data_IF_515611924752
#
_entry.id   IF_515611924752
#
_cell.length_a   1.000
_cell.length_b   1.000
_cell.length_c   1.000
_cell.angle_alpha   90.00
_cell.angle_beta   90.00
_cell.angle_gamma   90.00
#
_symmetry.space_group_name_H-M   'P 1'
#
loop_
_entity.id
_entity.type
_entity.pdbx_description
1 polymer ?
#
# COMPACT_ATOMS: atom_id res chain seq x y z
N UNK A 1 63.50 -22.86 -33.50
CA UNK A 1 63.26 -23.97 -33.07
C UNK A 1 62.58 -23.16 -31.47
N UNK A 2 61.20 -23.39 -30.87
CA UNK A 2 60.99 -22.41 -30.08
C UNK A 2 60.88 -23.61 -28.66
N UNK A 3 60.73 -23.95 -27.13
CA UNK A 3 59.83 -22.77 -26.22
C UNK A 3 60.36 -22.91 -25.19
N UNK A 4 59.84 -22.21 -24.04
CA UNK A 4 59.21 -22.55 -22.52
C UNK A 4 60.40 -22.47 -21.82
N UNK A 5 60.17 -21.48 -21.27
CA UNK A 5 60.65 -21.09 -19.97
C UNK A 5 59.77 -19.75 -18.84
N UNK A 6 59.02 -19.31 -19.69
CA UNK A 6 58.08 -17.90 -18.70
C UNK A 6 56.72 -18.36 -18.84
N UNK A 7 56.26 -19.41 -18.80
CA UNK A 7 54.99 -20.17 -18.32
C UNK A 7 54.68 -21.12 -16.89
N UNK A 8 55.57 -20.50 -15.43
CA UNK A 8 55.35 -21.16 -14.57
C UNK A 8 55.37 -20.58 -13.17
N UNK A 9 55.87 -19.00 -13.59
CA UNK A 9 55.92 -18.22 -12.24
C UNK A 9 53.79 -17.39 -12.07
N UNK A 10 52.83 -17.24 -13.23
CA UNK A 10 51.80 -16.82 -13.01
C UNK A 10 50.57 -17.77 -12.56
N UNK A 11 50.77 -19.29 -12.21
CA UNK A 11 49.99 -20.29 -11.78
C UNK A 11 50.15 -20.41 -10.68
N UNK A 12 51.14 -19.69 -9.47
CA UNK A 12 51.08 -20.09 -8.26
C UNK A 12 50.22 -19.24 -7.01
N UNK A 13 50.07 -17.77 -7.74
CA UNK A 13 49.02 -17.02 -6.44
C UNK A 13 47.61 -16.71 -6.76
N UNK A 14 46.92 -17.52 -7.21
CA UNK A 14 45.28 -17.86 -7.13
C UNK A 14 44.34 -18.47 -6.57
N UNK A 15 45.15 -19.24 -5.62
CA UNK A 15 44.00 -19.60 -4.19
C UNK A 15 44.38 -19.46 -3.06
N UNK A 16 43.85 -17.93 -3.02
CA UNK A 16 43.62 -17.17 -1.77
C UNK A 16 43.04 -15.80 -1.95
N UNK A 17 42.05 -15.61 -3.22
CA UNK A 17 41.01 -14.98 -2.66
C UNK A 17 39.94 -15.69 -2.23
N UNK A 18 39.68 -15.82 -0.92
CA UNK A 18 38.52 -15.52 0.03
C UNK A 18 37.83 -14.63 -0.51
N UNK A 19 36.78 -14.60 -1.67
CA UNK A 19 35.84 -13.74 -1.71
C UNK A 19 35.15 -13.09 -0.41
N UNK A 20 35.57 -12.63 0.50
CA UNK A 20 34.43 -12.34 1.29
C UNK A 20 33.68 -11.93 0.92
N UNK A 21 32.83 -12.41 0.05
CA UNK A 21 30.87 -12.38 -0.28
C UNK A 21 30.75 -11.52 1.57
N UNK A 22 30.46 -10.25 1.37
CA UNK A 22 29.78 -9.15 2.32
C UNK A 22 29.15 -9.82 3.06
N UNK A 23 29.26 -11.07 4.20
CA UNK A 23 28.14 -11.76 4.37
C UNK A 23 27.28 -10.27 5.08
N UNK A 24 26.18 -9.96 5.41
CA UNK A 24 25.34 -8.79 5.35
C UNK A 24 25.05 -8.72 7.05
N UNK A 25 25.91 -7.66 7.98
CA UNK A 25 26.32 -8.04 9.51
C UNK A 25 24.79 -8.23 9.74
N UNK A 26 25.15 -8.90 10.91
CA UNK A 26 23.86 -10.01 11.41
C UNK A 26 23.01 -8.88 12.22
N UNK A 27 23.02 -8.05 12.79
CA UNK A 27 23.10 -7.14 13.92
C UNK A 27 21.74 -5.92 13.40
N UNK A 28 20.85 -6.51 12.78
CA UNK A 28 19.89 -5.08 11.89
C UNK A 28 18.74 -5.19 13.23
N UNK A 29 18.87 -4.03 13.72
CA UNK A 29 18.01 -3.27 14.46
C UNK A 29 16.81 -2.73 13.59
N UNK A 30 15.16 -2.97 13.55
CA UNK A 30 14.64 -1.74 12.77
C UNK A 30 13.75 -1.09 13.90
N UNK A 31 13.48 -0.01 13.46
CA UNK A 31 12.45 1.16 14.19
C UNK A 31 11.29 1.41 13.50
N UNK A 32 10.43 1.15 14.31
CA UNK A 32 8.55 1.27 13.16
C UNK A 32 7.77 1.93 14.47
N UNK A 33 6.99 2.69 13.44
CA UNK A 33 5.58 3.68 14.29
C UNK A 33 4.10 2.73 14.10
N UNK A 34 3.49 2.81 15.47
CA UNK A 34 2.35 2.00 15.87
C UNK A 34 1.14 3.19 16.09
N UNK A 35 0.21 3.31 15.82
CA UNK A 35 -0.80 2.46 14.42
C UNK A 35 0.37 3.30 13.24
N UNK A 36 0.38 4.18 12.86
CA UNK A 36 1.00 4.84 11.45
C UNK A 36 2.17 6.01 12.27
N UNK A 37 3.24 6.19 11.28
CA UNK A 37 4.28 7.21 11.19
C UNK A 37 3.71 8.78 10.80
N UNK A 38 2.83 8.41 10.66
CA UNK A 38 1.74 9.67 10.00
C UNK A 38 0.44 10.18 11.28
N UNK A 39 0.74 10.88 11.63
CA UNK A 39 0.08 11.12 13.15
C UNK A 39 -0.43 12.83 13.27
N UNK A 40 -2.02 12.64 13.85
CA UNK A 40 -2.33 14.00 13.90
C UNK A 40 -2.10 14.73 14.48
N UNK A 41 -2.37 15.92 15.08
CA UNK A 41 -1.78 16.86 16.13
C UNK A 41 -3.01 16.46 17.58
N UNK A 42 -2.33 16.19 18.68
CA UNK A 42 -3.05 16.23 19.56
C UNK A 42 -2.94 14.21 20.03
N UNK A 43 -2.84 13.50 18.76
CA UNK A 43 -2.72 12.28 18.38
C UNK A 43 -1.74 11.63 19.59
N UNK A 44 -1.35 10.38 19.27
CA UNK A 44 -0.79 9.06 19.73
C UNK A 44 -0.26 8.61 18.56
N UNK A 45 1.03 7.71 19.05
CA UNK A 45 2.32 6.85 18.51
C UNK A 45 3.09 6.48 19.05
N UNK A 46 3.57 4.90 18.91
CA UNK A 46 4.49 4.45 19.56
C UNK A 46 5.26 3.90 18.81
N UNK A 47 7.08 4.69 19.02
CA UNK A 47 8.10 4.36 18.46
C UNK A 47 8.68 2.53 19.20
N UNK A 48 8.53 1.82 18.17
CA UNK A 48 9.07 0.12 18.33
C UNK A 48 10.38 0.15 18.14
N UNK A 49 11.24 -0.63 18.90
CA UNK A 49 12.68 -0.61 18.26
C UNK A 49 12.87 -2.52 18.31
N UNK A 50 12.74 -2.97 17.10
CA UNK A 50 12.51 -4.20 17.31
C UNK A 50 13.98 -4.74 16.82
N UNK A 51 13.98 -6.37 17.61
CA UNK A 51 15.63 -6.14 17.15
C UNK A 51 15.43 -8.30 17.87
N UNK A 52 16.43 -8.79 16.96
CA UNK A 52 16.80 -10.14 17.15
C UNK A 52 17.33 -10.54 18.45
N UNK A 53 17.93 -9.89 19.01
CA UNK A 53 18.97 -9.74 19.97
C UNK A 53 19.06 -8.80 21.00
N UNK A 54 18.82 -9.57 21.98
CA UNK A 54 18.56 -9.25 23.69
C UNK A 54 19.85 -8.01 24.74
N UNK A 55 19.47 -6.82 23.83
CA UNK A 55 20.12 -5.70 24.48
C UNK A 55 19.37 -5.32 26.01
N UNK A 56 20.18 -4.92 26.68
CA UNK A 56 19.98 -4.34 27.71
C UNK A 56 19.16 -2.87 27.67
N UNK A 57 19.40 -1.98 27.18
CA UNK A 57 18.76 -0.60 27.16
C UNK A 57 18.86 -0.67 25.81
N UNK A 58 17.51 0.17 25.13
CA UNK A 58 17.62 0.81 24.03
C UNK A 58 17.58 2.35 23.95
N UNK A 59 18.09 3.14 23.19
CA UNK A 59 18.27 4.62 23.08
C UNK A 59 17.32 4.84 21.86
N UNK A 60 16.69 5.83 21.91
CA UNK A 60 15.73 6.70 20.63
C UNK A 60 16.19 7.81 20.36
N UNK A 61 16.70 8.39 19.01
CA UNK A 61 17.63 9.24 18.84
C UNK A 61 16.13 10.18 17.62
N UNK A 62 16.73 11.31 17.89
CA UNK A 62 16.52 12.37 16.70
C UNK A 62 17.14 13.03 16.04
N UNK A 63 17.18 12.99 15.05
CA UNK A 63 17.68 13.81 13.92
C UNK A 63 17.70 15.25 14.33
N UNK A 64 18.64 16.46 14.50
CA UNK A 64 18.19 17.31 14.15
C UNK A 64 19.40 18.07 13.49
N UNK A 65 19.35 18.56 12.73
CA UNK A 65 20.35 18.99 11.52
C UNK A 65 21.17 17.66 11.09
N UNK A 66 22.16 18.19 11.50
CA UNK A 66 23.28 17.10 11.05
C UNK A 66 23.71 15.62 12.70
N UNK A 67 23.38 16.11 13.44
CA UNK A 67 23.49 15.66 14.61
C UNK A 67 21.92 14.98 15.60
N UNK A 68 22.35 13.08 15.27
CA UNK A 68 21.42 12.82 16.48
C UNK A 68 21.54 13.03 17.71
N UNK A 69 20.15 13.73 18.30
CA UNK A 69 20.04 14.31 19.94
C UNK A 69 19.16 12.99 20.51
N UNK A 70 19.96 12.06 21.09
CA UNK A 70 19.33 11.11 22.35
C UNK A 70 17.93 11.85 23.17
N UNK A 71 17.00 10.77 23.03
CA UNK A 71 15.51 11.85 23.72
C UNK A 71 15.52 10.91 25.02
N UNK A 72 15.28 9.78 24.81
CA UNK A 72 15.19 8.98 25.79
C UNK A 72 16.07 7.50 25.37
N UNK A 73 16.76 6.78 27.01
CA UNK A 73 17.38 5.42 26.74
C UNK A 73 16.57 4.72 27.98
N UNK A 74 16.72 3.67 27.42
CA UNK A 74 15.32 2.97 28.52
C UNK A 74 15.75 1.26 28.37
N UNK A 75 15.05 0.73 29.41
CA UNK A 75 15.07 -1.26 29.39
C UNK A 75 13.72 -1.89 28.94
N UNK A 76 12.88 -0.55 28.13
CA UNK A 76 11.92 -1.00 26.96
C UNK A 76 12.61 -0.20 25.67
N UNK A 77 11.76 -1.35 24.41
CA UNK A 77 11.79 -0.79 23.37
C UNK A 77 10.90 -0.11 22.58
N UNK A 78 10.16 -0.50 22.91
CA UNK A 78 8.89 1.01 22.58
C UNK A 78 9.05 2.15 24.07
N UNK A 79 8.53 2.95 22.99
CA UNK A 79 8.53 4.70 23.47
C UNK A 79 7.04 5.35 22.89
N UNK A 80 6.43 5.98 23.53
CA UNK A 80 5.05 6.06 23.15
C UNK A 80 5.23 8.18 23.60
N UNK A 81 4.73 8.65 22.43
CA UNK A 81 4.43 10.22 22.53
C UNK A 81 3.43 10.38 22.40
N UNK A 82 2.53 11.28 23.22
CA UNK A 82 1.11 11.75 23.87
C UNK A 82 1.37 12.93 24.70
N UNK A 83 0.54 14.01 24.70
CA UNK A 83 0.35 14.29 23.46
C UNK A 83 1.15 14.85 22.23
N UNK A 84 1.23 14.33 20.81
CA UNK A 84 1.89 14.73 19.44
C UNK A 84 1.71 16.60 19.47
N UNK A 85 2.81 16.82 19.14
CA UNK A 85 3.09 18.20 18.85
C UNK A 85 3.86 18.50 17.23
N UNK A 86 3.59 19.55 17.07
CA UNK A 86 5.05 20.18 15.58
C UNK A 86 6.22 19.69 16.20
N UNK A 87 6.60 20.10 16.98
CA UNK A 87 8.03 19.40 17.45
C UNK A 87 8.16 18.10 18.17
N UNK A 88 7.76 17.03 18.16
CA UNK A 88 7.75 15.98 17.64
C UNK A 88 8.23 15.41 16.39
N UNK A 89 7.85 15.91 15.33
CA UNK A 89 7.94 16.13 14.12
C UNK A 89 9.77 15.57 14.05
N UNK A 90 9.53 14.45 12.79
CA UNK A 90 11.14 14.27 12.05
C UNK A 90 11.73 13.18 12.26
N UNK A 91 12.87 13.20 12.17
CA UNK A 91 13.63 11.66 11.10
C UNK A 91 13.93 11.07 12.94
N UNK A 92 13.63 9.43 13.00
CA UNK A 92 14.00 9.25 14.11
C UNK A 92 14.91 7.85 13.80
N UNK A 93 15.63 7.17 14.38
CA UNK A 93 16.49 6.33 14.76
C UNK A 93 16.68 5.29 16.03
N UNK A 94 16.91 4.41 16.25
CA UNK A 94 17.07 4.12 17.04
C UNK A 94 18.11 3.04 17.10
N UNK A 95 19.14 2.42 18.39
CA UNK A 95 20.12 1.65 18.48
C UNK A 95 20.05 0.87 20.21
N UNK A 96 20.72 -0.50 20.50
CA UNK A 96 21.19 -1.04 21.56
C UNK A 96 22.14 -1.16 21.93
N UNK A 97 22.17 -0.96 23.68
CA UNK A 97 23.62 -1.51 24.13
C UNK A 97 23.34 -2.63 25.20
N UNK A 98 24.56 -3.09 25.06
CA UNK A 98 24.77 -4.75 25.37
C UNK A 98 24.70 -4.67 27.24
N UNK A 99 24.40 -5.77 28.06
CA UNK A 99 24.83 -5.01 29.57
C UNK A 99 26.12 -5.73 29.54
N UNK A 100 26.96 -4.97 30.67
CA UNK A 100 28.07 -4.41 31.32
C UNK A 100 29.10 -4.15 30.30
N UNK A 101 28.52 -3.46 29.13
CA UNK A 101 29.62 -2.57 28.39
C UNK A 101 29.21 -1.58 27.65
N UNK A 102 29.86 -0.55 27.42
CA UNK A 102 29.33 0.98 27.29
C UNK A 102 29.23 0.62 25.53
N UNK A 103 29.25 -0.50 24.97
CA UNK A 103 29.68 -1.14 23.42
C UNK A 103 27.74 -0.50 23.14
N UNK A 104 27.69 -0.14 22.01
CA UNK A 104 26.42 0.35 21.12
C UNK A 104 26.67 -0.51 20.01
N UNK A 105 25.27 -1.14 19.86
CA UNK A 105 24.86 -1.35 17.99
C UNK A 105 24.79 -0.18 17.23
N UNK A 106 24.93 -0.85 15.51
CA UNK A 106 24.65 0.45 15.33
C UNK A 106 23.24 1.08 15.16
N UNK A 107 22.71 1.76 14.05
CA UNK A 107 21.80 2.34 14.60
C UNK A 107 20.96 1.64 13.49
N UNK A 108 19.76 1.85 13.94
CA UNK A 108 18.38 0.98 12.83
C UNK A 108 18.53 1.82 11.47
N UNK A 109 17.29 1.79 10.88
CA UNK A 109 16.68 2.32 9.78
C UNK A 109 16.18 3.64 10.28
N UNK A 110 16.01 5.05 9.40
CA UNK A 110 15.83 5.77 9.80
C UNK A 110 14.15 5.95 9.80
N UNK A 111 13.53 6.12 10.54
CA UNK A 111 12.03 6.15 10.46
C UNK A 111 11.46 7.74 10.34
N UNK A 112 10.97 8.84 9.33
CA UNK A 112 10.13 9.78 9.72
C UNK A 112 9.06 9.89 10.28
N UNK A 113 8.67 10.14 11.10
CA UNK A 113 7.44 10.82 12.05
C UNK A 113 6.43 11.90 11.25
N UNK A 114 5.96 12.42 10.81
CA UNK A 114 5.08 13.48 10.24
C UNK A 114 4.15 13.96 10.93
N UNK A 115 3.49 15.37 11.36
CA UNK A 115 3.01 15.57 11.90
C UNK A 115 1.69 16.36 11.22
N UNK A 116 0.32 15.75 11.11
CA UNK A 116 -0.96 16.03 10.68
C UNK A 116 -2.14 17.01 10.82
N UNK A 117 -2.26 17.98 10.22
CA UNK A 117 -3.52 19.28 10.63
C UNK A 117 -2.93 20.42 10.90
N UNK A 118 -2.12 20.60 10.25
CA UNK A 118 -1.53 22.31 10.28
C UNK A 118 -2.40 23.00 9.17
N UNK A 119 -2.74 22.22 7.88
CA UNK A 119 -3.35 23.29 7.14
C UNK A 119 -4.91 22.67 6.42
N UNK A 120 -5.36 22.94 5.36
CA UNK A 120 -6.31 22.27 4.96
C UNK A 120 -6.02 21.62 3.86
N UNK A 121 -6.63 19.94 4.21
CA UNK A 121 -6.66 18.85 3.36
C UNK A 121 -6.07 19.23 1.57
N UNK A 122 -5.74 18.11 0.71
CA UNK A 122 -5.46 18.40 -0.35
C UNK A 122 -6.71 17.07 -0.84
N UNK A 123 -6.93 17.44 -2.25
CA UNK A 123 -7.85 16.49 -2.80
C UNK A 123 -6.81 14.82 -3.54
N UNK A 124 -7.15 13.81 -3.48
CA UNK A 124 -6.44 12.99 -4.09
C UNK A 124 -7.64 12.25 -4.83
N UNK A 125 -6.47 11.24 -6.26
CA UNK A 125 -6.85 10.51 -7.27
C UNK A 125 -6.14 9.39 -8.35
N UNK A 126 -6.69 8.75 -8.67
CA UNK A 126 -6.02 7.56 -9.59
C UNK A 126 -6.53 7.57 -10.97
N UNK A 127 -5.56 7.98 -11.80
CA UNK A 127 -5.44 7.79 -13.09
C UNK A 127 -4.34 6.72 -14.02
N UNK A 128 -5.48 6.34 -15.05
CA UNK A 128 -6.86 6.14 -15.67
C UNK A 128 -8.03 5.72 -14.65
N UNK A 129 -7.83 5.02 -13.74
CA UNK A 129 -8.81 5.19 -12.58
C UNK A 129 -8.04 3.76 -11.52
N UNK A 130 -8.65 3.69 -10.44
CA UNK A 130 -9.12 2.59 -9.62
C UNK A 130 -10.56 1.31 -10.24
N UNK A 131 -10.14 0.31 -10.46
CA UNK A 131 -9.50 -0.66 -10.26
C UNK A 131 -8.72 -0.66 -11.12
N UNK A 132 -7.01 -1.16 -10.84
CA UNK A 132 -5.84 -1.74 -11.39
C UNK A 132 -5.60 -3.19 -12.02
N UNK A 133 -4.98 -3.39 -13.20
CA UNK A 133 -4.66 -4.78 -13.40
C UNK A 133 -2.86 -5.28 -12.93
N UNK A 134 -3.12 -5.94 -12.27
CA UNK A 134 -1.62 -6.56 -11.78
C UNK A 134 -0.77 -6.42 -12.85
N UNK A 135 0.49 -6.43 -12.40
CA UNK A 135 1.29 -5.78 -13.50
C UNK A 135 1.47 -4.46 -14.26
N UNK A 136 0.20 -3.68 -14.48
CA UNK A 136 -0.08 -2.74 -14.62
C UNK A 136 0.58 -1.50 -14.04
N UNK A 137 0.10 0.19 -14.29
CA UNK A 137 0.70 0.73 -13.87
C UNK A 137 -0.45 1.99 -13.76
N UNK A 138 -0.47 2.31 -11.98
CA UNK A 138 -1.09 3.98 -12.08
C UNK A 138 -0.76 4.97 -11.58
N UNK A 139 -1.51 6.02 -11.77
CA UNK A 139 -0.81 7.22 -11.28
C UNK A 139 -2.07 8.11 -10.26
N UNK A 140 -1.49 7.96 -9.12
CA UNK A 140 -2.48 9.02 -7.99
C UNK A 140 -1.68 10.17 -8.07
N UNK A 141 -2.69 10.95 -8.05
CA UNK A 141 -2.55 12.29 -8.18
C UNK A 141 -2.87 12.97 -6.98
N UNK A 142 -2.09 14.04 -6.38
CA UNK A 142 -2.58 14.81 -5.23
C UNK A 142 -2.39 16.16 -5.48
N UNK A 143 -3.54 16.63 -5.60
CA UNK A 143 -3.68 18.17 -6.09
C UNK A 143 -4.18 18.95 -4.82
N UNK A 144 -3.86 20.51 -4.64
CA UNK A 144 -4.18 21.88 -3.81
C UNK A 144 -3.79 23.12 -4.41
N UNK A 145 -5.05 23.79 -3.63
CA UNK A 145 -5.18 25.27 -4.41
C UNK A 145 -4.14 25.94 -3.10
N UNK A 146 -3.45 25.21 -1.84
CA UNK A 146 -2.19 25.61 -1.57
C UNK A 146 -1.08 25.51 -2.47
N UNK A 147 -0.22 26.55 -2.62
CA UNK A 147 0.77 25.93 -3.24
C UNK A 147 2.00 25.19 -1.98
N UNK A 148 1.50 24.12 -2.05
CA UNK A 148 2.57 23.23 -0.70
C UNK A 148 3.70 23.19 -1.76
N UNK A 149 5.17 22.69 -1.13
CA UNK A 149 6.47 22.42 -1.82
C UNK A 149 6.82 20.92 -2.05
N UNK A 150 6.35 20.58 -0.85
CA UNK A 150 6.13 18.80 -1.33
C UNK A 150 4.48 18.18 -0.80
N UNK A 151 4.45 17.31 -0.91
CA UNK A 151 3.40 16.23 -0.80
C UNK A 151 4.01 14.79 -0.87
N UNK A 152 3.50 14.27 0.53
CA UNK A 152 3.52 12.83 0.93
C UNK A 152 2.29 12.22 0.61
N UNK A 153 2.52 10.95 -0.02
CA UNK A 153 1.72 10.16 -0.63
C UNK A 153 1.88 8.92 0.94
N UNK A 154 1.23 7.80 1.03
CA UNK A 154 0.77 7.05 2.10
C UNK A 154 0.06 6.04 2.28
N UNK A 155 0.11 4.84 2.13
CA UNK A 155 -1.06 3.67 2.27
C UNK A 155 -0.76 3.84 3.78
N UNK A 156 -2.49 3.56 4.20
CA UNK A 156 -2.66 3.52 5.59
C UNK A 156 -1.98 2.17 6.40
N UNK A 157 -1.27 2.41 7.44
CA UNK A 157 -0.15 1.24 7.94
C UNK A 157 1.22 1.43 7.05
N UNK A 158 1.47 2.01 6.25
CA UNK A 158 2.60 1.87 5.98
C UNK A 158 2.96 3.53 5.61
N UNK A 159 4.26 3.74 5.37
CA UNK A 159 5.00 5.12 4.94
C UNK A 159 5.65 4.73 3.50
N UNK A 160 5.59 4.55 2.25
CA UNK A 160 6.61 4.72 1.58
C UNK A 160 6.78 6.17 0.96
N UNK A 161 7.83 6.86 0.65
CA UNK A 161 8.30 7.90 0.33
C UNK A 161 9.12 7.95 -1.70
N UNK A 162 7.98 8.56 -2.57
CA UNK A 162 8.41 8.84 -3.75
C UNK A 162 8.02 9.69 -4.56
N UNK A 163 8.17 10.91 -4.72
CA UNK A 163 7.49 11.61 -5.74
C UNK A 163 7.93 12.69 -6.61
N UNK A 164 7.05 13.10 -7.52
CA UNK A 164 7.11 13.87 -8.80
C UNK A 164 5.90 15.10 -8.61
N UNK A 165 6.80 16.71 -9.01
CA UNK A 165 5.86 17.24 -8.17
C UNK A 165 6.14 17.94 -9.78
N UNK A 166 4.31 18.95 -10.07
CA UNK A 166 3.85 19.18 -11.42
C UNK A 166 3.14 20.66 -11.20
N UNK A 167 3.37 21.76 -11.52
CA UNK A 167 2.44 23.05 -11.32
C UNK A 167 1.48 23.33 -12.36
N UNK A 168 0.21 23.95 -12.43
CA UNK A 168 -0.84 23.83 -13.39
C UNK A 168 -1.43 24.86 -12.62
N UNK A 169 -2.27 24.92 -13.89
CA UNK A 169 -3.28 26.59 -13.56
C UNK A 169 -4.58 25.94 -14.49
N UNK A 170 -6.27 26.01 -13.42
CA UNK A 170 -7.15 25.43 -13.90
C UNK A 170 -8.01 26.36 -13.55
N UNK A 171 -8.80 27.24 -14.27
CA UNK A 171 -10.42 27.63 -14.82
C UNK A 171 -9.74 29.12 -13.94
N UNK A 172 -8.57 29.57 -14.00
CA UNK A 172 -8.15 30.65 -13.72
C UNK A 172 -7.52 30.65 -11.83
N UNK A 173 -7.31 29.67 -11.14
CA UNK A 173 -7.16 29.09 -9.91
C UNK A 173 -5.63 28.39 -10.35
N UNK A 174 -4.32 28.68 -9.55
CA UNK A 174 -3.30 28.31 -9.45
C UNK A 174 -3.14 27.06 -8.59
N UNK A 175 -3.37 25.74 -9.26
CA UNK A 175 -2.92 24.48 -8.20
C UNK A 175 -1.55 24.30 -7.90
N UNK A 176 -1.41 23.09 -7.31
CA UNK A 176 0.11 22.42 -7.31
C UNK A 176 -0.48 20.73 -7.53
N UNK A 177 -0.01 20.14 -7.92
CA UNK A 177 -0.17 18.82 -8.67
C UNK A 177 1.27 18.02 -7.71
N UNK A 178 0.75 17.17 -7.17
CA UNK A 178 1.79 15.75 -7.13
C UNK A 178 1.49 14.50 -7.56
N UNK A 179 2.49 13.89 -8.31
CA UNK A 179 2.22 12.51 -9.55
C UNK A 179 2.73 11.68 -8.89
N UNK A 180 2.57 10.59 -8.31
CA UNK A 180 3.06 9.15 -8.26
C UNK A 180 2.60 8.54 -8.67
N UNK A 181 3.55 7.64 -9.57
CA UNK A 181 3.50 6.81 -10.60
C UNK A 181 3.49 5.30 -9.37
N UNK A 182 2.75 4.39 -9.59
CA UNK A 182 2.76 3.54 -8.80
C UNK A 182 2.89 2.12 -9.74
N UNK A 183 3.75 1.29 -9.85
CA UNK A 183 3.56 -0.10 -10.60
C UNK A 183 5.08 0.29 -11.18
N UNK A 184 5.08 -1.95 -11.76
CA UNK A 184 4.37 -2.61 -11.97
C UNK A 184 3.50 -2.98 -10.57
N UNK A 185 2.26 -2.87 -10.66
CA UNK A 185 1.67 -2.70 -9.29
C UNK A 185 1.28 -4.61 -9.43
N UNK A 186 1.45 -5.00 -8.13
CA UNK A 186 1.06 -6.47 -7.49
C UNK A 186 -0.34 -6.10 -6.28
N UNK A 187 -0.18 -7.74 -5.70
CA UNK A 187 -1.10 -7.30 -4.78
C UNK A 187 -0.59 -6.41 -3.82
N UNK A 188 0.26 -6.36 -3.12
CA UNK A 188 0.67 -6.00 -1.98
C UNK A 188 0.65 -4.17 -2.10
N UNK A 189 -0.02 -3.58 -2.94
CA UNK A 189 -0.06 -2.68 -3.73
C UNK A 189 -1.95 -2.26 -3.04
N UNK A 190 -2.28 -3.05 -3.14
CA UNK A 190 -3.71 -2.54 -3.15
C UNK A 190 -3.89 -1.97 -1.35
N UNK A 191 -5.19 -0.99 -1.45
CA UNK A 191 -5.59 -0.68 -0.30
C UNK A 191 -5.86 1.31 -0.26
N UNK A 192 -5.85 1.57 0.86
CA UNK A 192 -6.58 2.56 1.17
C UNK A 192 -4.87 3.55 1.20
N UNK A 193 -4.81 5.05 0.15
CA UNK A 193 -3.73 5.63 0.22
C UNK A 193 -4.65 6.93 0.57
N UNK A 194 -3.41 7.71 1.07
CA UNK A 194 -3.92 9.11 1.57
C UNK A 194 -2.64 9.58 0.89
N UNK A 195 -2.92 11.19 0.72
CA UNK A 195 -1.93 12.20 0.91
C UNK A 195 -1.94 13.75 1.38
N UNK A 196 -0.86 13.84 2.13
CA UNK A 196 -1.16 15.35 2.55
C UNK A 196 0.42 16.13 1.87
N UNK A 197 -0.33 17.74 1.69
CA UNK A 197 0.76 18.79 1.27
C UNK A 197 1.86 19.11 2.31
N UNK A 198 3.12 19.74 2.39
CA UNK A 198 3.76 20.89 3.67
C UNK A 198 4.95 21.33 2.58
N UNK A 199 4.97 22.70 3.68
CA UNK A 199 5.97 23.37 3.19
C UNK A 199 7.53 23.54 3.40
N UNK A 200 8.62 23.86 2.93
CA UNK A 200 9.91 23.54 2.62
C UNK A 200 10.38 24.17 3.83
N UNK A 201 9.94 24.93 4.29
CA UNK A 201 10.18 25.70 6.17
C UNK A 201 9.63 24.57 6.61
N UNK A 202 8.85 23.68 6.55
CA UNK A 202 8.18 22.88 7.50
C UNK A 202 7.91 21.45 7.33
N UNK A 203 8.77 20.85 6.55
CA UNK A 203 8.69 19.35 5.66
C UNK A 203 8.14 18.15 6.94
N UNK A 204 8.12 18.44 7.91
CA UNK A 204 7.62 17.31 8.95
C UNK A 204 6.35 17.77 9.52
N UNK A 205 5.45 19.09 9.31
CA UNK A 205 4.34 19.64 9.45
C UNK A 205 3.28 19.33 8.27
N UNK A 206 2.28 18.40 8.26
CA UNK A 206 1.63 18.62 6.83
C UNK A 206 0.32 18.79 7.43
N UNK A 207 -0.20 19.28 6.35
CA UNK A 207 -1.67 19.58 6.06
C UNK A 207 -2.48 18.61 6.55
N UNK A 208 -3.43 18.50 6.81
CA UNK A 208 -4.65 17.38 7.13
C UNK A 208 -4.72 16.58 5.93
N UNK A 209 -4.92 15.17 6.55
CA UNK A 209 -4.88 14.04 5.26
C UNK A 209 -6.26 14.14 4.08
N UNK A 210 -5.57 13.98 2.95
CA UNK A 210 -6.87 13.94 2.30
C UNK A 210 -7.82 12.80 2.35
N UNK A 211 -9.21 12.79 1.84
CA UNK A 211 -9.52 11.57 1.67
C UNK A 211 -9.02 10.28 1.23
N UNK A 212 -9.80 9.12 1.69
CA UNK A 212 -8.91 8.39 1.57
C UNK A 212 -9.20 7.99 0.16
N UNK A 213 -8.18 7.14 -0.48
CA UNK A 213 -8.10 6.72 -2.82
C UNK A 213 -7.70 5.41 -1.90
N UNK A 214 -9.03 4.43 -2.61
CA UNK A 214 -8.95 2.79 -2.94
C UNK A 214 -8.20 2.56 -3.77
N UNK A 215 -7.14 1.71 -4.12
CA UNK A 215 -6.47 0.58 -4.64
C UNK A 215 -6.66 -0.42 -5.05
N UNK A 216 -7.44 -1.00 -5.63
CA UNK A 216 -7.90 -2.29 -6.05
C UNK A 216 -6.99 -2.92 -7.32
N UNK A 217 -6.00 -4.09 -6.93
CA UNK A 217 -5.45 -4.51 -7.97
C UNK A 217 -6.55 -6.22 -8.55
N UNK A 218 -6.31 -6.08 -9.85
CA UNK A 218 -7.30 -6.98 -10.37
C UNK A 218 -6.12 -8.29 -11.47
N UNK A 219 -6.49 -9.01 -11.70
CA UNK A 219 -6.09 -9.49 -12.96
C UNK A 219 -5.35 -10.92 -12.54
N UNK A 220 -4.43 -11.19 -11.00
CA UNK A 220 -3.78 -12.10 -10.45
C UNK A 220 -4.26 -13.60 -10.57
N UNK A 221 -5.57 -13.28 -10.81
CA UNK A 221 -6.70 -15.04 -10.61
C UNK A 221 -7.55 -14.97 -11.99
N UNK A 222 -7.48 -16.15 -12.35
CA UNK A 222 -8.85 -16.82 -13.33
C UNK A 222 -9.88 -15.63 -13.44
N UNK A 223 -9.95 -15.39 -14.09
CA UNK A 223 -11.49 -14.39 -14.05
C UNK A 223 -12.63 -15.55 -13.83
N UNK A 224 -13.73 -15.47 -12.99
CA UNK A 224 -15.05 -16.59 -13.15
C UNK A 224 -15.62 -16.24 -14.28
N UNK A 225 -16.19 -16.92 -14.93
CA UNK A 225 -17.11 -16.78 -15.61
C UNK A 225 -18.58 -16.59 -15.37
N UNK A 226 -19.43 -16.21 -16.49
CA UNK A 226 -20.66 -15.75 -15.70
C UNK A 226 -21.75 -16.18 -16.65
N UNK A 227 -22.34 -17.55 -16.11
CA UNK A 227 -23.23 -18.25 -17.21
C UNK A 227 -24.85 -18.19 -16.39
N UNK A 228 -25.95 -18.40 -17.10
CA UNK A 228 -27.15 -18.88 -16.77
C UNK A 228 -27.68 -20.04 -18.13
N UNK A 229 -28.65 -21.11 -17.05
CA UNK A 229 -29.39 -22.23 -17.22
C UNK A 229 -30.41 -21.70 -18.27
N UNK A 230 -30.81 -20.36 -18.24
CA UNK A 230 -31.50 -20.26 -19.42
C UNK A 230 -30.96 -19.32 -20.27
N UNK A 231 -31.19 -19.40 -22.01
CA UNK A 231 -30.52 -18.27 -22.59
C UNK A 231 -30.54 -17.05 -22.39
N UNK A 232 -29.89 -16.45 -23.17
CA UNK A 232 -29.47 -14.50 -23.33
C UNK A 232 -30.96 -13.96 -23.24
N UNK A 233 -31.97 -14.36 -23.64
CA UNK A 233 -33.28 -13.95 -23.83
C UNK A 233 -34.40 -14.79 -22.78
N UNK A 234 -34.79 -14.15 -22.48
CA UNK A 234 -35.88 -14.77 -21.30
C UNK A 234 -37.50 -14.06 -21.20
N UNK A 235 -38.25 -15.25 -20.85
CA UNK A 235 -39.85 -14.54 -20.73
C UNK A 235 -40.08 -14.10 -19.41
N UNK A 236 -41.25 -12.90 -20.23
CA UNK A 236 -41.90 -12.02 -18.31
C UNK A 236 -42.23 -13.27 -17.63
N UNK A 237 -41.64 -12.65 -16.29
CA UNK A 237 -41.79 -13.91 -15.22
C UNK A 237 -40.80 -15.52 -15.33
N UNK A 238 -40.94 -15.43 -15.63
CA UNK A 238 -39.91 -16.96 -16.04
C UNK A 238 -38.11 -16.21 -14.34
N UNK A 239 -38.55 -17.54 -14.08
CA UNK A 239 -37.22 -17.22 -12.55
C UNK A 239 -35.26 -17.44 -13.21
N UNK A 240 -34.82 -16.61 -13.30
CA UNK A 240 -33.41 -16.50 -13.59
C UNK A 240 -32.46 -16.36 -12.52
N UNK A 241 -31.62 -17.39 -12.59
CA UNK A 241 -30.30 -17.83 -11.62
C UNK A 241 -29.14 -17.57 -12.38
N UNK A 242 -28.69 -16.89 -11.95
CA UNK A 242 -26.85 -16.61 -12.61
C UNK A 242 -26.06 -17.09 -11.76
N UNK A 243 -25.52 -18.07 -12.87
CA UNK A 243 -24.15 -18.65 -11.88
C UNK A 243 -22.80 -18.08 -12.42
N UNK A 244 -21.80 -18.41 -11.15
CA UNK A 244 -20.87 -17.30 -11.01
C UNK A 244 -19.48 -18.58 -11.00
N UNK A 245 -18.98 -18.92 -12.03
CA UNK A 245 -17.86 -20.18 -11.67
C UNK A 245 -16.47 -19.89 -12.23
N UNK A 246 -15.75 -20.33 -11.40
CA UNK A 246 -14.17 -20.01 -11.41
C UNK A 246 -13.56 -21.47 -11.40
N UNK A 247 -12.48 -21.33 -11.73
CA UNK A 247 -10.85 -22.48 -11.68
C UNK A 247 -10.14 -22.21 -10.25
N UNK A 248 -10.53 -20.72 -9.65
CA UNK A 248 -10.01 -20.36 -8.24
C UNK A 248 -11.09 -20.61 -7.20
N UNK A 249 -11.20 -21.29 -6.09
CA UNK A 249 -11.91 -21.24 -5.58
C UNK A 249 -11.90 -19.77 -3.93
N UNK A 250 -13.06 -18.86 -4.28
CA UNK A 250 -12.85 -17.52 -4.23
C UNK A 250 -13.73 -17.47 -2.43
N UNK A 251 -13.35 -16.95 -1.27
CA UNK A 251 -14.30 -16.78 -0.13
C UNK A 251 -15.70 -16.03 -0.65
N UNK A 252 -15.83 -15.36 -1.48
CA UNK A 252 -17.03 -14.73 -1.28
C UNK A 252 -16.86 -14.62 -3.30
N UNK A 253 -18.12 -14.38 -3.36
CA UNK A 253 -18.63 -14.06 -5.06
C UNK A 253 -19.74 -12.82 -4.57
N UNK A 254 -19.17 -12.25 -5.78
CA UNK A 254 -20.07 -10.43 -6.02
C UNK A 254 -20.90 -10.36 -7.43
N UNK A 255 -21.98 -10.23 -7.54
CA UNK A 255 -22.84 -9.90 -8.56
C UNK A 255 -23.22 -8.50 -8.80
N UNK A 256 -23.09 -7.59 -9.99
CA UNK A 256 -23.17 -6.16 -10.00
C UNK A 256 -23.80 -6.26 -11.46
N UNK A 257 -24.92 -5.56 -11.53
CA UNK A 257 -25.31 -4.86 -12.77
C UNK A 257 -24.87 -3.28 -13.07
N UNK A 258 -24.59 -3.25 -14.77
CA UNK A 258 -24.36 -2.53 -14.99
C UNK A 258 -25.20 -1.30 -14.82
N UNK A 259 -24.96 0.16 -14.25
CA UNK A 259 -25.74 0.99 -14.35
C UNK A 259 -26.67 1.48 -12.75
N UNK A 260 -26.54 0.05 -12.10
CA UNK A 260 -26.74 0.18 -10.96
C UNK A 260 -25.65 1.29 -9.46
N UNK A 261 -26.10 2.09 -8.64
CA UNK A 261 -25.27 2.77 -8.19
C UNK A 261 -24.24 1.83 -7.65
N UNK A 262 -22.87 2.76 -7.52
CA UNK A 262 -21.41 1.80 -7.19
C UNK A 262 -21.85 1.50 -5.18
N UNK A 263 -21.77 0.22 -5.17
CA UNK A 263 -21.51 -0.60 -3.59
C UNK A 263 -23.34 -0.98 -3.17
N UNK A 264 -24.13 -1.28 -4.26
CA UNK A 264 -25.02 -1.70 -3.78
C UNK A 264 -24.99 -3.11 -4.84
N UNK A 265 -24.58 -3.96 -3.63
CA UNK A 265 -24.38 -5.71 -4.64
C UNK A 265 -26.15 -6.10 -4.29
N UNK A 266 -26.65 -6.77 -5.62
CA UNK A 266 -27.50 -7.54 -5.37
C UNK A 266 -27.66 -8.97 -4.80
N UNK A 267 -26.62 -9.10 -4.61
CA UNK A 267 -26.20 -10.49 -3.50
C UNK A 267 -24.82 -10.62 -3.13
N UNK A 268 -24.49 -11.22 -2.04
CA UNK A 268 -23.37 -11.91 -1.38
C UNK A 268 -23.35 -13.10 -1.42
N UNK A 269 -23.10 -14.04 -2.29
CA UNK A 269 -23.33 -15.49 -2.47
C UNK A 269 -22.09 -16.14 -1.52
N UNK A 270 -22.30 -16.65 0.15
CA UNK A 270 -21.67 -17.16 0.86
C UNK A 270 -20.92 -18.47 -0.15
N UNK A 271 -20.01 -18.19 -1.04
CA UNK A 271 -18.75 -19.54 -1.48
C UNK A 271 -18.68 -20.30 0.15
N UNK A 272 -19.47 -21.76 0.03
CA UNK A 272 -19.08 -22.55 0.99
C UNK A 272 -17.72 -22.43 0.83
N UNK A 273 -16.33 -23.15 2.10
CA UNK A 273 -15.20 -23.16 1.84
C UNK A 273 -14.65 -23.93 0.59
N UNK A 274 -13.82 -23.86 -0.28
CA UNK A 274 -13.63 -24.58 -1.47
C UNK A 274 -14.88 -24.13 -3.10
N UNK A 275 -15.96 -23.49 -2.68
CA UNK A 275 -16.93 -23.52 -3.93
C UNK A 275 -16.06 -23.14 -4.83
N UNK A 276 -15.92 -23.41 -6.06
CA UNK A 276 -15.72 -23.05 -7.15
C UNK A 276 -16.82 -22.01 -7.74
N UNK A 277 -17.97 -21.73 -7.00
CA UNK A 277 -19.41 -21.38 -7.91
C UNK A 277 -20.44 -20.61 -6.78
N UNK A 278 -20.63 -19.91 -6.91
CA UNK A 278 -21.94 -19.14 -5.92
C UNK A 278 -23.00 -18.98 -7.45
N UNK A 279 -24.32 -18.94 -6.83
CA UNK A 279 -25.79 -19.03 -7.85
C UNK A 279 -26.15 -17.57 -7.47
N UNK A 280 -26.86 -17.16 -7.77
CA UNK A 280 -27.59 -15.43 -7.77
C UNK A 280 -28.81 -15.66 -8.46
N UNK A 281 -30.09 -15.64 -7.39
CA UNK A 281 -31.39 -15.83 -7.89
C UNK A 281 -31.63 -14.12 -8.47
N UNK A 282 -31.72 -13.44 -9.40
CA UNK A 282 -32.54 -12.53 -9.88
C UNK A 282 -33.92 -11.98 -9.50
N UNK A 283 -34.69 -13.24 -9.41
CA UNK A 283 -36.04 -13.38 -9.46
C UNK A 283 -36.91 -13.80 -10.32
N UNK A 284 -38.14 -13.50 -10.99
CA UNK A 284 -39.01 -13.57 -11.59
C UNK A 284 -38.92 -12.23 -12.74
N UNK A 285 -38.33 -12.81 -14.49
CA UNK A 285 -37.63 -11.61 -14.87
C UNK A 285 -38.85 -10.20 -15.49
N UNK A 286 -38.40 -8.95 -15.36
CA UNK A 286 -39.05 -7.90 -15.96
C UNK A 286 -38.42 -7.09 -16.44
N UNK A 287 -38.97 -6.39 -17.48
CA UNK A 287 -38.03 -5.71 -18.29
C UNK A 287 -36.82 -4.62 -17.37
N UNK A 288 -37.19 -4.51 -16.03
CA UNK A 288 -36.23 -3.73 -15.30
C UNK A 288 -35.06 -4.51 -14.66
N UNK A 289 -34.81 -6.08 -15.36
CA UNK A 289 -33.79 -6.85 -14.81
C UNK A 289 -33.28 -6.88 -16.06
N UNK A 290 -33.43 -6.49 -17.11
CA UNK A 290 -32.50 -6.46 -18.57
C UNK A 290 -31.05 -5.77 -18.20
N UNK A 291 -30.13 -6.14 -18.76
CA UNK A 291 -28.95 -5.40 -18.33
C UNK A 291 -27.30 -6.31 -18.43
N UNK A 292 -26.64 -5.44 -18.89
CA UNK A 292 -25.07 -5.90 -18.26
C UNK A 292 -25.11 -6.73 -17.03
N UNK A 293 -24.33 -8.05 -16.39
CA UNK A 293 -24.07 -8.39 -15.22
C UNK A 293 -22.92 -8.57 -15.51
N UNK A 294 -22.10 -8.63 -13.81
CA UNK A 294 -21.04 -8.74 -14.23
C UNK A 294 -20.37 -9.95 -13.16
N UNK A 295 -19.92 -10.60 -12.91
CA UNK A 295 -19.41 -11.29 -11.18
C UNK A 295 -18.29 -11.48 -11.26
N UNK A 296 -17.76 -11.24 -9.75
CA UNK A 296 -16.44 -11.18 -9.13
C UNK A 296 -16.30 -12.24 -8.06
N UNK A 297 -14.84 -12.25 -7.69
CA UNK A 297 -14.60 -13.36 -6.43
C UNK A 297 -13.70 -12.30 -6.05
N UNK A 298 -13.68 -12.86 -4.21
CA UNK A 298 -12.62 -12.19 -3.80
C UNK A 298 -12.37 -12.81 -2.18
N UNK A 299 -10.84 -13.24 -2.12
CA UNK A 299 -10.76 -13.50 -0.52
C UNK A 299 -10.92 -12.21 0.42
N UNK A 300 -11.16 -13.41 1.59
CA UNK A 300 -11.28 -12.90 3.17
C UNK A 300 -10.30 -12.00 3.41
N UNK A 301 -9.02 -12.36 3.43
CA UNK A 301 -7.86 -11.76 3.59
C UNK A 301 -7.49 -10.92 2.24
N UNK A 302 -7.94 -10.26 1.56
CA UNK A 302 -7.63 -9.70 0.18
C UNK A 302 -8.91 -9.18 0.16
N UNK A 303 -9.95 -8.05 0.96
CA UNK A 303 -11.39 -7.71 -0.14
C UNK A 303 -10.79 -7.05 -0.92
N UNK A 304 -10.07 -6.47 -1.58
CA UNK A 304 -9.47 -5.53 -2.68
C UNK A 304 -9.32 -6.44 -3.64
N UNK A 305 -9.46 -7.75 -4.34
CA UNK A 305 -8.86 -8.36 -5.42
C UNK A 305 -9.70 -9.00 -6.27
N UNK A 306 -10.88 -8.34 -6.26
CA UNK A 306 -11.87 -9.20 -7.05
C UNK A 306 -11.29 -9.59 -8.80
N UNK A 307 -11.16 -10.52 -9.70
CA UNK A 307 -11.32 -10.60 -11.17
C UNK A 307 -12.93 -10.70 -11.71
N UNK A 308 -12.33 -9.90 -13.08
CA UNK A 308 -14.51 -9.36 -13.42
C UNK A 308 -14.20 -10.22 -14.42
N UNK A 309 -15.68 -10.95 -14.96
CA UNK A 309 -16.27 -11.07 -16.23
C UNK A 309 -17.49 -10.24 -16.13
N UNK A 310 -17.84 -9.92 -18.28
CA UNK A 310 -19.05 -9.63 -18.74
C UNK A 310 -19.90 -11.13 -19.09
N UNK A 311 -21.08 -10.95 -18.87
CA UNK A 311 -22.60 -11.30 -19.31
C UNK A 311 -23.48 -10.25 -19.98
N UNK A 312 -23.88 -10.60 -20.79
CA UNK A 312 -25.52 -9.42 -21.00
C UNK A 312 -26.74 -9.89 -21.56
N UNK A 313 -27.59 -8.98 -20.62
CA UNK A 313 -29.45 -10.11 -21.01
C UNK A 313 -30.17 -9.59 -21.05
N UNK A 314 -31.04 -9.81 -21.93
CA UNK A 314 -32.46 -8.97 -22.90
C UNK A 314 -33.39 -9.65 -22.80
N UNK A 315 -34.49 -9.03 -22.09
CA UNK A 315 -36.12 -9.10 -21.90
C UNK A 315 -37.13 -8.32 -22.51
N UNK A 316 -37.41 -9.20 -23.73
CA UNK A 316 -38.85 -8.64 -24.29
C UNK A 316 -39.75 -9.10 -23.05
#
# INVERSE_FOLDING_TARGET
MAPKLIAVLCLGLCLGQKICTQAGAPNKLSLSARPSPVVPLGGRVTLSCDSHHRFATFTIYKTSGTQDRALLTGRSSDFTISPVTPGHAGTYRCSGSYNHTSQRSAHSNSLMIVVTGAFRKPSISAHPSSPVAAGAQVTVRCHSELAFDEFILYKEGHTQHSQELDEGMEAGTHYIEAVFRLGPVTPAHAGAYRCCGSFSHSRYECSAPSDPLEIVITGKHKKPSLSTQVGPMVGLGEKVTLFCISQVSFDRYHLWREGAPHGQWLSGGQGHRGAFQANFSVGPATPAHGGTYRCYGSFKASPYEPPVSPCTFLSQ
#
